data_IF_467067565826
#
_entry.id   IF_467067565826
#
_cell.length_a   1.000
_cell.length_b   1.000
_cell.length_c   1.000
_cell.angle_alpha   90.00
_cell.angle_beta   90.00
_cell.angle_gamma   90.00
#
_symmetry.space_group_name_H-M   'P 1'
#
loop_
_entity.id
_entity.type
_entity.pdbx_description
1 polymer ?
#
# COMPACT_ATOMS: atom_id res chain seq x y z
N UNK A 1 -19.89 19.38 26.51
CA UNK A 1 -19.65 18.30 25.05
C UNK A 1 -20.66 17.65 24.52
N UNK A 2 -21.65 17.85 23.60
CA UNK A 2 -22.75 17.04 23.33
C UNK A 2 -22.34 15.64 22.81
N UNK A 3 -22.67 14.57 23.48
CA UNK A 3 -21.85 13.05 23.04
C UNK A 3 -22.21 13.04 21.55
N UNK A 4 -23.67 13.41 21.14
CA UNK A 4 -23.83 12.86 19.26
C UNK A 4 -23.21 13.82 18.51
N UNK A 5 -22.35 14.61 18.69
CA UNK A 5 -21.65 15.65 18.40
C UNK A 5 -20.19 14.88 17.93
N UNK A 6 -19.51 14.08 19.41
CA UNK A 6 -18.46 13.73 18.94
C UNK A 6 -18.20 12.87 17.05
N UNK A 7 -17.20 13.15 16.42
CA UNK A 7 -16.76 12.56 15.10
C UNK A 7 -15.96 11.19 15.26
N UNK A 8 -15.63 10.99 17.07
CA UNK A 8 -14.91 9.69 17.49
C UNK A 8 -15.03 8.37 17.39
N UNK A 9 -15.47 7.68 16.58
CA UNK A 9 -15.84 6.48 16.67
C UNK A 9 -15.18 5.23 16.67
N UNK A 10 -15.51 4.65 18.83
CA UNK A 10 -14.41 3.70 18.97
C UNK A 10 -14.77 2.42 18.25
N UNK A 11 -13.48 2.07 17.74
CA UNK A 11 -13.49 0.23 16.82
C UNK A 11 -12.07 0.49 16.16
N UNK A 12 -11.48 -1.19 16.14
CA UNK A 12 -10.24 -0.88 15.59
C UNK A 12 -10.43 -0.87 14.05
N UNK A 13 -9.88 0.30 13.33
CA UNK A 13 -9.79 0.89 11.92
C UNK A 13 -11.23 1.21 11.53
N UNK A 14 -12.46 1.56 12.46
CA UNK A 14 -13.61 2.27 12.15
C UNK A 14 -13.04 3.23 11.55
N UNK A 15 -13.56 3.82 10.20
CA UNK A 15 -13.46 4.98 10.05
C UNK A 15 -14.20 5.71 10.98
N UNK A 16 -13.86 7.04 11.75
CA UNK A 16 -14.84 8.30 12.45
C UNK A 16 -15.44 8.83 10.98
N UNK A 17 -16.77 9.83 11.40
CA UNK A 17 -17.23 10.66 10.12
C UNK A 17 -16.63 11.67 10.33
N UNK A 18 -15.49 12.59 10.67
CA UNK A 18 -14.40 13.13 10.69
C UNK A 18 -12.85 12.98 10.81
N UNK A 19 -11.71 13.01 9.76
CA UNK A 19 -10.68 13.02 10.50
C UNK A 19 -9.93 14.09 10.82
N UNK A 20 -10.59 14.80 11.85
CA UNK A 20 -10.21 15.90 12.76
C UNK A 20 -8.47 16.17 12.65
N UNK A 21 -7.86 17.65 12.69
CA UNK A 21 -6.81 17.85 12.68
C UNK A 21 -5.31 16.78 12.22
N UNK A 22 -5.97 16.22 10.84
CA UNK A 22 -5.23 15.26 10.26
C UNK A 22 -5.06 15.64 8.85
N UNK A 23 -5.27 17.09 8.51
CA UNK A 23 -5.26 17.82 7.44
C UNK A 23 -3.59 17.99 6.69
N UNK A 24 -3.00 18.01 7.38
CA UNK A 24 -1.52 18.43 7.02
C UNK A 24 -0.86 16.81 6.70
N UNK A 25 -1.35 15.79 7.08
CA UNK A 25 -0.63 14.04 6.88
C UNK A 25 -1.50 14.36 5.82
N UNK A 26 -2.59 14.48 5.35
CA UNK A 26 -3.64 13.69 4.35
C UNK A 26 -2.81 14.73 2.82
N UNK A 27 -2.74 16.15 3.17
CA UNK A 27 -1.93 17.08 1.93
C UNK A 27 -1.01 16.47 1.76
N UNK A 28 0.38 15.58 2.72
CA UNK A 28 1.56 15.32 2.44
C UNK A 28 1.26 13.98 1.15
N UNK A 29 0.33 13.16 1.69
CA UNK A 29 0.08 11.61 0.61
C UNK A 29 -0.16 12.32 -0.90
N UNK A 30 -1.77 13.43 -0.64
CA UNK A 30 -1.99 13.88 -1.95
C UNK A 30 -0.97 14.33 -2.89
N UNK A 31 -0.30 15.12 -2.63
CA UNK A 31 1.15 15.49 -2.60
C UNK A 31 2.12 14.62 -3.04
N UNK A 32 2.25 13.46 -2.44
CA UNK A 32 3.33 12.21 -2.78
C UNK A 32 2.62 11.16 -4.26
N UNK A 33 1.62 11.31 -4.59
CA UNK A 33 0.50 10.60 -4.89
C UNK A 33 0.56 11.05 -6.65
N UNK A 34 0.57 12.72 -6.57
CA UNK A 34 1.01 13.68 -7.50
C UNK A 34 1.96 13.97 -8.02
N UNK A 35 3.17 13.58 -7.47
CA UNK A 35 4.33 13.77 -7.16
C UNK A 35 5.14 12.30 -8.29
N UNK A 36 4.36 10.99 -7.70
CA UNK A 36 5.08 9.87 -8.15
C UNK A 36 4.15 9.64 -9.14
N UNK A 37 2.90 10.30 -9.39
CA UNK A 37 2.20 9.98 -11.17
C UNK A 37 3.39 10.77 -12.19
N UNK A 38 3.80 11.75 -11.62
CA UNK A 38 5.16 12.36 -12.79
C UNK A 38 6.21 11.61 -12.50
N UNK A 39 6.11 10.68 -12.28
CA UNK A 39 7.75 9.98 -12.03
C UNK A 39 8.80 10.52 -10.97
N UNK A 40 8.32 11.71 -10.04
CA UNK A 40 9.47 12.08 -9.16
C UNK A 40 10.04 11.47 -8.27
N UNK A 41 10.43 11.57 -7.58
CA UNK A 41 10.96 10.79 -6.66
C UNK A 41 9.97 11.36 -4.93
N UNK A 42 9.77 10.66 -3.94
CA UNK A 42 9.40 10.58 -2.68
C UNK A 42 9.71 10.20 -1.97
N UNK A 43 10.01 10.47 -0.31
CA UNK A 43 10.17 10.10 1.02
C UNK A 43 8.69 8.79 1.18
N UNK A 44 8.93 7.79 1.85
CA UNK A 44 7.90 7.72 2.41
C UNK A 44 7.51 8.31 4.01
N UNK A 45 6.29 8.00 4.51
CA UNK A 45 5.63 8.80 5.47
C UNK A 45 5.90 7.55 6.90
N UNK A 46 6.04 8.27 8.26
CA UNK A 46 6.00 7.74 9.09
C UNK A 46 5.29 8.09 10.41
N UNK A 47 4.16 7.82 10.68
CA UNK A 47 2.84 7.79 11.06
C UNK A 47 2.83 7.60 12.48
N UNK A 48 3.58 8.33 13.72
CA UNK A 48 3.60 8.17 15.40
C UNK A 48 2.41 8.68 16.23
N UNK A 49 2.65 8.51 17.34
CA UNK A 49 1.91 8.86 18.27
C UNK A 49 1.22 7.87 19.37
N UNK A 50 -0.08 8.63 20.32
CA UNK A 50 -0.27 7.38 21.54
C UNK A 50 -0.91 6.70 20.44
N UNK A 51 -1.61 5.96 21.70
CA UNK A 51 -1.96 4.58 21.76
C UNK A 51 -4.33 5.18 21.33
N UNK A 52 -4.77 5.06 20.71
CA UNK A 52 -6.16 5.22 20.91
C UNK A 52 -6.67 6.93 19.36
N UNK A 53 -5.37 7.70 19.14
CA UNK A 53 -5.59 8.73 18.29
C UNK A 53 -5.97 8.72 17.18
N UNK A 54 -6.19 7.04 16.79
CA UNK A 54 -6.22 7.01 15.29
C UNK A 54 -5.33 7.05 14.13
N UNK A 55 -4.23 6.37 14.46
CA UNK A 55 -3.41 6.03 13.39
C UNK A 55 -3.14 5.11 12.66
N UNK A 56 -4.39 4.41 12.89
CA UNK A 56 -4.65 2.88 11.85
C UNK A 56 -5.66 3.42 10.94
N UNK A 57 -6.66 4.45 11.16
CA UNK A 57 -7.78 5.05 10.63
C UNK A 57 -6.96 5.47 9.27
N UNK A 58 -5.84 6.59 10.00
CA UNK A 58 -5.32 7.42 8.84
C UNK A 58 -4.54 6.65 7.91
N UNK A 59 -3.64 5.65 8.28
CA UNK A 59 -2.91 4.39 7.56
C UNK A 59 -4.27 3.91 6.10
N UNK A 60 -5.51 3.65 6.73
CA UNK A 60 -6.80 2.99 5.64
C UNK A 60 -7.04 4.11 5.05
N UNK A 61 -7.43 6.01 5.52
CA UNK A 61 -7.52 6.44 4.69
C UNK A 61 -6.47 6.74 2.94
N UNK A 62 -4.92 6.86 3.93
CA UNK A 62 -3.89 6.71 2.96
C UNK A 62 -4.01 5.51 1.79
N UNK A 63 -4.23 4.20 2.45
CA UNK A 63 -4.79 3.19 1.64
C UNK A 63 -5.97 3.70 0.67
N UNK A 64 -7.15 4.06 0.95
CA UNK A 64 -7.97 4.75 -0.29
C UNK A 64 -7.69 5.61 -0.97
N UNK A 65 -7.41 6.63 -0.29
CA UNK A 65 -6.38 7.28 -1.49
C UNK A 65 -5.49 6.94 -2.73
N UNK A 66 -4.37 6.25 -2.50
CA UNK A 66 -3.66 5.77 -3.38
C UNK A 66 -4.38 4.81 -4.10
N UNK A 67 -5.60 3.84 -3.26
CA UNK A 67 -5.89 3.07 -4.61
C UNK A 67 -6.86 3.47 -5.48
N UNK A 68 -7.60 5.20 -4.91
CA UNK A 68 -8.42 5.39 -5.72
C UNK A 68 -7.66 6.89 -7.02
N UNK A 69 -6.13 6.34 -6.62
CA UNK A 69 -5.55 6.74 -7.76
C UNK A 69 -4.57 5.69 -8.33
N UNK A 70 -5.35 4.52 -8.74
CA UNK A 70 -4.57 3.36 -9.32
C UNK A 70 -3.42 2.44 -8.66
N UNK A 71 -3.01 3.00 -7.61
CA UNK A 71 -1.80 2.09 -6.90
C UNK A 71 -2.03 0.86 -6.20
N UNK A 72 -1.23 -0.21 -6.33
CA UNK A 72 -1.53 -1.23 -5.76
C UNK A 72 -1.14 -0.95 -4.60
N UNK A 73 -2.09 -1.20 -3.22
CA UNK A 73 -1.65 -1.03 -1.82
C UNK A 73 -1.29 -2.76 -1.52
N UNK A 74 -0.67 -2.29 0.00
CA UNK A 74 -0.12 -3.63 0.76
C UNK A 74 -0.15 -3.36 1.63
N UNK A 75 -0.91 -3.77 2.73
CA UNK A 75 -1.27 -3.79 4.45
C UNK A 75 -0.41 -4.88 4.97
N UNK A 76 0.78 -4.37 5.48
CA UNK A 76 1.88 -5.20 6.66
C UNK A 76 1.87 -5.33 8.13
N UNK A 77 1.54 -6.06 8.77
CA UNK A 77 1.48 -5.64 10.28
C UNK A 77 2.67 -6.50 10.90
N UNK A 78 3.29 -5.59 11.20
CA UNK A 78 4.97 -5.84 12.17
C UNK A 78 4.52 -6.52 13.15
N UNK A 79 4.91 -8.02 13.59
CA UNK A 79 4.77 -8.75 14.63
C UNK A 79 6.14 -9.11 15.21
N UNK A 80 6.08 -9.32 16.64
CA UNK A 80 7.73 -9.62 17.38
C UNK A 80 8.36 -10.62 17.11
N UNK A 81 7.36 -12.02 15.92
CA UNK A 81 7.92 -13.18 15.84
C UNK A 81 8.92 -12.72 15.04
N UNK A 82 10.29 -13.70 15.43
CA UNK A 82 11.25 -13.86 14.62
C UNK A 82 11.09 -14.53 13.18
N UNK A 83 9.66 -15.03 13.14
CA UNK A 83 9.15 -15.31 11.45
C UNK A 83 8.26 -14.17 10.64
N UNK A 84 8.52 -12.98 11.38
CA UNK A 84 8.16 -12.17 10.73
C UNK A 84 8.59 -11.41 9.09
N UNK A 85 9.54 -11.87 9.24
CA UNK A 85 10.50 -11.67 7.74
C UNK A 85 9.49 -12.66 6.88
N UNK A 86 9.79 -14.03 7.19
CA UNK A 86 9.08 -14.96 6.09
C UNK A 86 7.48 -14.43 5.74
N UNK A 87 6.88 -13.98 6.97
CA UNK A 87 5.37 -13.77 7.22
C UNK A 87 5.09 -12.18 6.14
N UNK A 88 6.07 -11.23 6.23
CA UNK A 88 6.16 -9.92 5.14
C UNK A 88 6.25 -10.30 3.83
N UNK A 89 7.53 -11.50 3.61
CA UNK A 89 7.14 -11.69 2.10
C UNK A 89 6.07 -12.30 1.55
N UNK A 90 5.88 -13.34 2.22
CA UNK A 90 4.74 -14.38 1.70
C UNK A 90 3.01 -13.77 1.56
N UNK A 91 3.17 -12.63 2.32
CA UNK A 91 1.78 -11.61 2.10
C UNK A 91 2.39 -10.92 0.97
N UNK A 92 3.46 -9.74 0.36
CA UNK A 92 3.28 -9.21 -0.18
C UNK A 92 3.63 -9.78 -1.75
N UNK A 93 4.38 -11.05 -1.80
CA UNK A 93 3.83 -11.90 -3.13
C UNK A 93 2.19 -12.45 -3.49
N UNK A 94 1.77 -12.44 -1.86
CA UNK A 94 0.20 -13.04 -2.93
C UNK A 94 -0.76 -11.59 -3.20
N UNK A 95 -0.42 -10.77 -1.92
CA UNK A 95 -1.16 -9.51 -2.74
C UNK A 95 -0.83 -8.98 -4.15
N UNK A 96 0.35 -9.40 -4.81
CA UNK A 96 1.20 -8.48 -5.79
C UNK A 96 0.50 -9.72 -6.83
N UNK A 97 0.48 -10.67 -6.57
CA UNK A 97 -0.16 -11.71 -7.46
C UNK A 97 -1.80 -12.11 -7.80
N UNK A 98 -1.97 -11.48 -6.29
CA UNK A 98 -3.84 -11.14 -6.88
C UNK A 98 -4.04 -9.78 -7.55
N UNK A 99 -3.39 -8.90 -7.43
CA UNK A 99 -3.41 -7.47 -8.02
C UNK A 99 -3.03 -7.76 -9.24
N UNK A 100 -2.07 -8.44 -9.71
CA UNK A 100 -1.93 -8.35 -10.89
C UNK A 100 -2.67 -9.32 -11.93
N UNK A 101 -3.37 -10.06 -11.40
CA UNK A 101 -4.63 -10.56 -11.68
C UNK A 101 -6.25 -9.87 -12.08
N UNK A 102 -6.14 -8.84 -10.91
CA UNK A 102 -7.18 -7.61 -11.13
C UNK A 102 -7.08 -6.68 -11.72
N UNK A 103 -5.68 -6.32 -12.09
CA UNK A 103 -5.56 -5.77 -13.31
C UNK A 103 -6.07 -5.88 -14.84
N UNK A 104 -7.00 -5.92 -15.12
CA UNK A 104 -7.60 -5.81 -16.98
C UNK A 104 -6.29 -5.99 -17.58
N UNK A 105 -5.82 -7.61 -17.70
CA UNK A 105 -4.70 -8.51 -18.60
C UNK A 105 -4.85 -6.95 -20.31
N UNK A 106 -6.21 -6.95 -20.53
CA UNK A 106 -6.40 -6.67 -22.00
C UNK A 106 -5.76 -4.96 -22.11
N UNK A 107 -6.13 -4.35 -21.63
CA UNK A 107 -6.20 -2.61 -21.53
C UNK A 107 -5.18 -1.80 -21.38
N UNK A 108 -3.74 -2.90 -20.50
CA UNK A 108 -2.61 -2.44 -19.94
C UNK A 108 -1.48 -3.31 -19.67
N UNK A 109 -1.34 -4.15 -20.84
CA UNK A 109 -0.55 -5.00 -20.95
C UNK A 109 1.29 -4.57 -20.96
N UNK A 110 1.14 -3.24 -21.72
CA UNK A 110 2.27 -2.80 -21.93
C UNK A 110 3.23 -2.09 -20.54
N UNK A 111 2.51 -1.67 -19.46
CA UNK A 111 2.64 -1.04 -18.48
C UNK A 111 2.66 -2.52 -17.44
N UNK A 112 2.00 -3.60 -17.59
CA UNK A 112 2.13 -4.95 -17.08
C UNK A 112 3.35 -5.50 -17.33
N UNK A 113 4.29 -5.69 -18.58
CA UNK A 113 5.73 -5.88 -18.67
C UNK A 113 6.75 -5.10 -18.31
N UNK A 114 6.36 -3.35 -18.08
CA UNK A 114 7.31 -2.54 -17.36
C UNK A 114 7.01 -2.92 -16.31
N UNK A 115 6.25 -3.58 -15.16
CA UNK A 115 6.41 -3.60 -13.80
C UNK A 115 7.15 -5.31 -13.30
N UNK A 116 7.47 -6.04 -14.11
CA UNK A 116 7.28 -7.18 -14.50
C UNK A 116 9.31 -6.73 -14.05
N UNK A 117 9.52 -7.14 -14.55
CA UNK A 117 11.25 -6.69 -13.68
C UNK A 117 11.53 -6.29 -12.20
N UNK A 118 10.53 -4.82 -12.08
CA UNK A 118 10.58 -4.66 -10.96
C UNK A 118 9.78 -5.48 -9.63
N UNK A 119 9.13 -6.61 -9.70
CA UNK A 119 8.40 -7.42 -9.16
C UNK A 119 9.60 -9.21 -9.06
N UNK A 120 10.19 -9.21 -10.36
CA UNK A 120 11.65 -9.96 -10.34
C UNK A 120 12.52 -9.53 -8.96
N UNK A 121 13.01 -8.13 -9.79
CA UNK A 121 14.06 -7.84 -8.49
C UNK A 121 13.74 -7.66 -7.16
N UNK A 122 12.77 -7.84 -6.70
CA UNK A 122 12.03 -7.70 -5.31
C UNK A 122 12.42 -9.29 -4.72
N UNK A 123 11.73 -10.05 -5.82
CA UNK A 123 11.69 -11.54 -5.37
C UNK A 123 12.95 -11.67 -4.83
N UNK A 124 14.04 -11.67 -6.30
CA UNK A 124 15.24 -11.76 -5.50
C UNK A 124 16.14 -11.20 -4.58
N UNK A 125 15.93 -10.21 -4.45
CA UNK A 125 16.18 -9.43 -3.03
C UNK A 125 15.53 -10.06 -1.78
N UNK A 126 14.50 -10.20 -1.73
CA UNK A 126 13.40 -11.31 -0.71
C UNK A 126 13.90 -12.80 -0.72
N UNK A 127 14.52 -12.91 -1.44
CA UNK A 127 14.81 -14.61 -1.42
C UNK A 127 13.52 -15.19 -1.35
N UNK A 128 12.27 -14.82 -2.32
CA UNK A 128 11.68 -15.48 -2.93
C UNK A 128 11.41 -16.36 -4.05
N UNK A 129 11.46 -18.17 -3.84
CA UNK A 129 11.39 -18.64 -5.06
C UNK A 129 10.31 -19.42 -5.70
N UNK A 130 8.96 -18.39 -5.42
CA UNK A 130 7.67 -19.11 -5.98
C UNK A 130 7.09 -18.54 -6.92
N UNK A 131 7.53 -17.40 -6.97
CA UNK A 131 7.10 -16.65 -8.64
C UNK A 131 8.02 -17.23 -9.70
N UNK A 132 8.34 -18.14 -9.84
CA UNK A 132 8.83 -18.55 -11.15
C UNK A 132 7.83 -18.39 -12.94
N UNK A 133 7.61 -16.79 -12.87
CA UNK A 133 6.75 -16.40 -14.53
C UNK A 133 8.08 -16.88 -14.98
N UNK A 134 8.59 -18.07 -16.41
CA UNK A 134 9.54 -18.43 -16.71
C UNK A 134 9.76 -16.66 -17.83
N UNK A 135 10.49 -16.11 -17.81
CA UNK A 135 10.77 -14.56 -18.26
C UNK A 135 11.44 -15.27 -19.92
N UNK A 136 10.36 -15.82 -20.55
CA UNK A 136 11.24 -16.59 -21.98
C UNK A 136 10.71 -14.85 -22.73
N UNK A 137 11.21 -13.74 -21.86
CA UNK A 137 11.13 -12.32 -23.25
C UNK A 137 12.49 -13.44 -24.05
N UNK A 138 12.12 -13.94 -25.34
CA UNK A 138 12.99 -14.17 -26.16
C UNK A 138 12.91 -12.94 -26.98
N UNK A 139 14.10 -12.37 -27.47
CA UNK A 139 14.14 -11.49 -28.15
C UNK A 139 13.36 -11.52 -29.45
N UNK A 140 12.66 -10.21 -29.51
CA UNK A 140 12.11 -10.00 -31.08
C UNK A 140 11.62 -8.67 -30.68
#
# INVERSE_FOLDING_TARGET
MDQALNPYSPGAGIRPAALVGRSTELTLIDTMISRTARGLHNRGIIVHGLRGVGKTVLLNEIARKAEAADWLTVRIEATSDKKNNKHVRTRLARELTQSARKISVRKRWKHILDILPVISAFSTTLGFTGVSLNTAVSAL
#
